data_IF_539841073731
#
_entry.id   IF_539841073731
#
_cell.length_a   1.000
_cell.length_b   1.000
_cell.length_c   1.000
_cell.angle_alpha   90.00
_cell.angle_beta   90.00
_cell.angle_gamma   90.00
#
_symmetry.space_group_name_H-M   'P 1'
#
loop_
_entity.id
_entity.type
_entity.pdbx_description
1 polymer ?
#
# COMPACT_ATOMS: atom_id res chain seq x y z
N UNK A 1 -12.32 3.25 5.87
CA UNK A 1 -10.47 3.10 5.75
C UNK A 1 -10.65 3.44 4.34
N UNK A 2 -11.22 3.29 3.44
CA UNK A 2 -10.65 2.90 2.15
C UNK A 2 -10.97 4.85 1.54
N UNK A 3 -9.34 5.00 0.58
CA UNK A 3 -9.81 6.41 0.20
C UNK A 3 -11.13 6.64 -0.42
N UNK A 4 -11.74 6.18 -0.67
CA UNK A 4 -12.89 6.43 -1.73
C UNK A 4 -14.14 5.50 -1.48
N UNK A 5 -15.54 5.27 -1.44
CA UNK A 5 -16.48 4.43 -1.43
C UNK A 5 -15.90 3.29 -2.55
N UNK A 6 -16.02 2.13 -2.59
CA UNK A 6 -15.87 1.32 -3.49
C UNK A 6 -16.78 -0.18 -3.47
N UNK A 7 -16.54 -0.94 -4.58
CA UNK A 7 -17.20 -2.30 -4.62
C UNK A 7 -17.01 -3.32 -3.72
N UNK A 8 -17.94 -4.10 -3.49
CA UNK A 8 -17.59 -5.29 -2.77
C UNK A 8 -16.26 -6.18 -3.19
N UNK A 9 -15.05 -6.61 -2.46
CA UNK A 9 -13.75 -7.18 -2.93
C UNK A 9 -14.50 -8.66 -3.22
N UNK A 10 -15.70 -9.22 -2.81
CA UNK A 10 -16.12 -10.46 -2.75
C UNK A 10 -17.66 -10.29 -3.02
N UNK A 11 -17.83 -11.34 -3.98
CA UNK A 11 -19.60 -11.70 -3.72
C UNK A 11 -20.53 -12.00 -2.31
N UNK A 12 -21.30 -10.63 -2.25
CA UNK A 12 -22.18 -11.16 -0.74
C UNK A 12 -21.43 -9.83 -0.12
N UNK A 13 -19.89 -9.30 0.10
CA UNK A 13 -19.12 -8.86 1.09
C UNK A 13 -20.05 -7.48 1.09
N UNK A 14 -19.77 -6.64 2.09
CA UNK A 14 -19.69 -5.68 2.28
C UNK A 14 -18.92 -4.39 1.30
N UNK A 15 -19.34 -3.50 0.76
CA UNK A 15 -19.02 -2.42 0.26
C UNK A 15 -18.03 -1.74 1.17
N UNK A 16 -16.85 -1.12 0.36
CA UNK A 16 -15.63 -0.41 0.87
C UNK A 16 -16.47 0.91 0.95
N UNK A 17 -16.47 1.29 2.40
CA UNK A 17 -16.94 2.55 2.50
C UNK A 17 -15.42 3.82 2.73
N UNK A 18 -15.28 4.80 2.21
CA UNK A 18 -14.43 6.08 1.93
C UNK A 18 -14.00 6.29 3.96
N UNK A 19 -14.19 7.92 3.86
CA UNK A 19 -13.14 8.21 5.55
C UNK A 19 -11.78 8.00 5.93
N UNK A 20 -10.74 7.26 4.26
CA UNK A 20 -9.35 7.73 4.96
C UNK A 20 -9.04 9.27 5.26
N UNK A 21 -9.95 10.38 4.91
CA UNK A 21 -9.20 11.52 5.46
C UNK A 21 -9.69 11.67 6.65
N UNK A 22 -10.68 11.43 6.77
CA UNK A 22 -11.11 11.51 8.90
C UNK A 22 -10.54 11.06 9.42
N UNK A 23 -9.98 9.36 9.20
CA UNK A 23 -9.07 8.50 9.76
C UNK A 23 -7.63 8.87 9.99
N UNK A 24 -7.38 9.41 8.95
CA UNK A 24 -6.25 10.50 8.56
C UNK A 24 -6.03 11.36 9.52
N UNK A 25 -7.00 12.20 9.84
CA UNK A 25 -6.99 13.40 10.09
C UNK A 25 -6.80 13.30 11.93
N UNK A 26 -7.64 11.93 12.18
CA UNK A 26 -7.67 11.86 13.24
C UNK A 26 -6.68 10.76 14.20
N UNK A 27 -5.82 10.42 12.94
CA UNK A 27 -4.67 10.05 13.29
C UNK A 27 -3.78 10.86 13.47
N UNK A 28 -3.22 12.31 12.67
CA UNK A 28 -2.26 12.60 12.73
C UNK A 28 -2.12 14.40 13.73
N UNK A 29 -3.97 14.13 14.01
CA UNK A 29 -4.57 15.75 15.10
C UNK A 29 -4.55 15.44 16.51
N UNK A 30 -4.70 13.98 16.53
CA UNK A 30 -5.52 13.17 18.08
C UNK A 30 -4.49 12.24 18.12
N UNK A 31 -3.96 10.73 17.48
CA UNK A 31 -3.45 9.88 18.04
C UNK A 31 -1.89 9.93 18.11
N UNK A 32 -1.16 10.64 17.09
CA UNK A 32 0.18 10.93 17.06
C UNK A 32 0.89 11.76 18.10
N UNK A 33 0.10 13.06 18.39
CA UNK A 33 0.21 14.01 19.79
C UNK A 33 0.12 13.22 20.85
N UNK A 34 -1.00 12.63 21.19
CA UNK A 34 -1.21 11.42 22.22
C UNK A 34 -0.03 10.71 22.72
N UNK A 35 0.33 9.85 21.61
CA UNK A 35 1.46 8.80 21.73
C UNK A 35 2.67 9.47 22.24
N UNK A 36 3.10 10.80 21.41
CA UNK A 36 4.51 11.16 21.52
C UNK A 36 4.46 11.89 22.42
N UNK A 37 3.76 12.40 23.27
CA UNK A 37 3.40 12.94 24.80
C UNK A 37 4.35 11.94 25.54
N UNK A 38 3.65 10.75 25.44
CA UNK A 38 4.74 9.97 26.33
C UNK A 38 5.79 9.28 26.32
N UNK A 39 6.33 9.61 25.21
CA UNK A 39 8.29 9.84 24.74
C UNK A 39 8.59 10.97 25.73
N UNK A 40 9.86 10.45 25.54
CA UNK A 40 10.87 11.26 26.66
C UNK A 40 11.43 12.40 26.03
N UNK A 41 11.36 12.50 24.35
CA UNK A 41 12.05 13.18 23.38
C UNK A 41 10.98 13.31 22.24
N UNK A 42 10.68 14.24 21.16
CA UNK A 42 10.13 14.00 19.97
C UNK A 42 10.89 12.85 19.03
N UNK A 43 9.91 12.50 18.38
CA UNK A 43 10.31 10.79 17.56
C UNK A 43 11.50 11.37 16.27
N UNK A 44 12.50 11.04 16.12
CA UNK A 44 13.35 11.20 14.91
C UNK A 44 12.70 11.04 13.55
N UNK A 45 11.76 9.75 13.76
CA UNK A 45 11.40 9.55 12.10
C UNK A 45 9.94 8.63 12.93
N UNK A 46 8.95 8.50 11.66
CA UNK A 46 7.41 8.59 11.64
C UNK A 46 7.54 7.65 10.07
N UNK A 47 6.78 6.79 11.34
CA UNK A 47 6.51 5.17 9.75
C UNK A 47 5.24 5.12 9.81
N UNK A 48 4.23 4.69 8.71
CA UNK A 48 3.03 3.89 8.59
C UNK A 48 3.34 2.52 7.75
N UNK A 49 2.72 1.43 8.61
CA UNK A 49 2.65 0.06 7.90
C UNK A 49 1.40 -0.47 7.71
N UNK A 50 1.05 -0.87 6.78
CA UNK A 50 -0.42 -1.80 6.77
C UNK A 50 -0.21 -3.03 5.31
N UNK A 51 -1.13 -3.73 6.05
CA UNK A 51 -1.79 -4.63 5.23
C UNK A 51 -2.97 -4.76 4.86
N UNK A 52 -3.00 -5.35 3.10
CA UNK A 52 -4.45 -4.60 2.78
C UNK A 52 -4.76 -3.86 2.16
N UNK A 53 -5.73 -3.56 3.13
CA UNK A 53 -6.62 -2.13 3.21
C UNK A 53 -5.64 -1.17 4.01
N UNK A 54 -5.25 -1.48 4.94
CA UNK A 54 -4.32 -0.87 5.99
C UNK A 54 -3.20 -0.57 5.02
N UNK A 55 -2.58 -0.90 3.90
CA UNK A 55 -1.47 -0.52 3.20
C UNK A 55 -1.96 0.12 1.99
N UNK A 56 -3.27 -0.12 1.60
CA UNK A 56 -4.12 0.91 0.57
C UNK A 56 -3.92 2.46 1.50
N UNK A 57 -4.16 2.18 2.22
CA UNK A 57 -4.44 3.97 3.54
C UNK A 57 -2.60 4.28 3.41
N UNK A 58 -2.01 3.74 4.03
CA UNK A 58 -0.75 3.97 3.89
C UNK A 58 -0.48 4.57 2.37
N UNK A 59 -0.57 3.88 1.27
CA UNK A 59 0.26 4.46 0.43
C UNK A 59 -0.88 5.81 -0.18
N UNK A 60 -2.16 5.88 -0.25
CA UNK A 60 -2.83 6.97 0.39
C UNK A 60 -2.43 8.25 1.13
N UNK A 61 -1.61 7.98 2.01
CA UNK A 61 -1.04 9.13 2.79
C UNK A 61 0.44 9.45 2.42
N UNK A 62 0.55 9.37 1.18
CA UNK A 62 1.99 9.69 0.81
C UNK A 62 1.40 11.14 0.23
N UNK A 63 -0.24 11.08 -0.38
CA UNK A 63 -0.39 12.50 -1.30
C UNK A 63 -1.55 13.02 -0.20
N UNK A 64 -1.73 12.77 1.09
CA UNK A 64 -2.03 13.51 1.61
C UNK A 64 -1.38 14.78 3.15
N UNK A 65 -0.41 13.81 3.36
CA UNK A 65 0.48 14.27 4.76
C UNK A 65 1.83 14.10 3.88
N UNK A 66 2.98 14.72 4.72
CA UNK A 66 4.39 14.58 5.43
C UNK A 66 4.48 14.28 6.51
N UNK A 67 3.52 13.81 7.26
CA UNK A 67 4.33 13.74 8.80
C UNK A 67 4.71 12.13 8.45
N UNK A 68 5.09 11.33 7.72
CA UNK A 68 5.49 10.13 8.24
C UNK A 68 6.78 9.90 7.10
N UNK A 69 7.86 9.78 7.55
CA UNK A 69 8.88 9.81 6.64
C UNK A 69 9.40 8.13 5.79
N UNK A 70 8.95 7.09 6.28
CA UNK A 70 8.64 5.63 6.05
C UNK A 70 7.27 4.98 6.12
N UNK A 71 6.99 4.10 4.80
CA UNK A 71 6.71 3.23 4.49
C UNK A 71 6.73 1.47 4.51
N UNK A 72 6.02 0.77 4.88
CA UNK A 72 5.68 -0.47 4.81
C UNK A 72 4.61 -1.64 4.45
N UNK A 73 4.31 -2.19 3.16
CA UNK A 73 2.91 -2.46 2.90
C UNK A 73 3.01 -3.51 2.03
N UNK A 74 1.67 -3.98 2.01
CA UNK A 74 0.90 -4.75 1.14
C UNK A 74 0.00 -4.32 0.63
N UNK A 75 0.30 -3.22 -0.47
CA UNK A 75 -1.40 -2.38 -0.34
C UNK A 75 -2.64 -3.20 -1.45
N UNK A 76 -3.44 -3.06 -1.41
CA UNK A 76 -4.41 -3.25 -2.33
C UNK A 76 -4.40 -2.53 -3.17
N UNK A 77 -3.62 -2.25 -4.63
CA UNK A 77 -3.18 -1.61 -4.79
C UNK A 77 -4.18 -1.75 -6.72
N UNK A 78 -4.83 -2.80 -6.70
CA UNK A 78 -6.03 -2.96 -7.39
C UNK A 78 -7.37 -2.11 -7.05
N UNK A 79 -7.52 -1.66 -6.12
CA UNK A 79 -8.49 -0.94 -5.99
C UNK A 79 -9.02 0.23 -6.30
N UNK A 80 -10.30 -0.03 -7.17
CA UNK A 80 -10.51 0.87 -8.45
C UNK A 80 -10.47 2.32 -7.92
N UNK A 81 -9.42 3.18 -9.22
CA UNK A 81 -9.33 4.39 -8.98
C UNK A 81 -8.07 4.89 -8.45
N UNK A 82 -7.52 3.38 -8.26
CA UNK A 82 -6.07 4.13 -7.08
C UNK A 82 -4.84 4.63 -7.98
N UNK A 83 -4.87 3.73 -9.54
CA UNK A 83 -3.86 3.91 -10.21
C UNK A 83 -4.28 4.96 -10.68
N UNK A 84 -5.53 5.64 -11.28
CA UNK A 84 -6.07 7.43 -12.13
C UNK A 84 -5.14 7.86 -10.64
N UNK A 85 -5.49 7.85 -9.45
CA UNK A 85 -4.95 8.82 -8.30
C UNK A 85 -3.82 9.12 -8.23
N UNK A 86 -2.70 8.09 -8.18
CA UNK A 86 -1.13 7.80 -8.24
C UNK A 86 -1.27 8.86 -9.27
N UNK A 87 -1.46 8.33 -10.58
CA UNK A 87 -0.82 9.14 -11.75
C UNK A 87 -1.24 10.54 -11.82
N UNK A 88 -2.30 10.68 -11.22
CA UNK A 88 -2.67 12.52 -11.30
C UNK A 88 -1.91 12.86 -10.27
N UNK A 89 -1.63 12.69 -9.34
CA UNK A 89 -1.26 13.53 -8.16
C UNK A 89 0.64 13.76 -8.15
N UNK A 90 1.12 14.67 -7.83
CA UNK A 90 2.32 14.58 -6.80
C UNK A 90 2.57 14.39 -5.59
N UNK A 91 3.33 13.33 -4.64
CA UNK A 91 3.74 13.31 -3.28
C UNK A 91 3.81 14.26 -2.54
N UNK A 92 3.48 14.77 -1.53
CA UNK A 92 3.54 15.57 -0.72
C UNK A 92 5.23 15.68 -0.24
N UNK A 93 5.48 14.60 0.23
CA UNK A 93 6.73 15.00 0.41
C UNK A 93 7.51 13.34 -0.45
N UNK A 94 8.90 13.72 -0.24
CA UNK A 94 9.82 11.61 -0.67
C UNK A 94 10.00 11.59 0.38
N UNK A 95 9.25 10.05 0.56
CA UNK A 95 10.14 8.97 1.49
C UNK A 95 11.19 8.56 1.59
N UNK A 96 11.62 8.39 2.78
CA UNK A 96 12.93 7.73 2.91
C UNK A 96 13.47 6.42 2.50
N UNK A 97 12.57 5.69 2.82
CA UNK A 97 12.18 4.23 2.51
C UNK A 97 10.85 3.67 2.51
N UNK A 98 10.40 3.05 1.45
CA UNK A 98 9.16 2.15 0.84
C UNK A 98 9.70 0.75 1.07
N UNK A 99 9.12 -0.07 1.65
CA UNK A 99 9.28 -1.52 1.71
C UNK A 99 7.63 -2.11 0.96
N UNK A 100 7.89 -2.89 0.01
CA UNK A 100 6.58 -3.63 -0.45
C UNK A 100 6.60 -5.52 -0.40
N UNK A 101 5.98 -5.71 0.45
CA UNK A 101 5.75 -7.33 0.47
C UNK A 101 4.71 -7.82 -0.31
N UNK A 102 5.32 -8.43 -1.46
CA UNK A 102 4.44 -9.41 -2.58
C UNK A 102 4.67 -10.66 -2.76
N UNK A 103 3.80 -11.22 -1.94
CA UNK A 103 3.55 -12.89 -1.90
C UNK A 103 3.84 -13.31 -3.39
N UNK A 104 4.99 -14.27 -3.04
CA UNK A 104 5.51 -15.37 -3.84
C UNK A 104 3.88 -16.08 -4.14
N UNK A 105 2.94 -16.29 -3.89
CA UNK A 105 1.76 -17.08 -4.17
C UNK A 105 1.02 -16.54 -5.28
N UNK A 106 0.87 -15.02 -5.30
CA UNK A 106 0.16 -14.30 -5.87
C UNK A 106 -0.16 -14.78 -7.39
N UNK A 107 0.65 -15.89 -8.11
CA UNK A 107 0.92 -15.61 -9.51
C UNK A 107 0.69 -17.45 -9.75
N UNK A 108 0.64 -18.57 -8.70
CA UNK A 108 0.47 -19.58 -8.94
C UNK A 108 -0.24 -20.27 -7.71
N UNK A 109 -1.35 -21.52 -8.13
CA UNK A 109 -1.42 -21.83 -7.47
C UNK A 109 -1.70 -23.41 -6.76
N UNK A 110 -2.30 -23.42 -5.70
CA UNK A 110 -2.18 -24.95 -4.85
C UNK A 110 -1.54 -24.47 -3.58
N UNK A 111 -2.27 -23.89 -2.27
CA UNK A 111 -1.95 -24.21 -1.09
C UNK A 111 -3.08 -24.89 -0.30
N UNK A 112 -3.51 -25.51 0.29
CA UNK A 112 -4.90 -25.84 0.86
C UNK A 112 -5.02 -25.21 2.27
N UNK A 113 -4.49 -24.22 2.83
CA UNK A 113 -4.94 -23.31 3.82
C UNK A 113 -5.76 -22.19 3.72
N UNK A 114 -6.80 -22.31 4.27
CA UNK A 114 -8.22 -21.40 4.65
C UNK A 114 -6.91 -19.46 3.88
N UNK A 115 -5.92 -19.18 4.58
CA UNK A 115 -5.18 -18.02 4.57
C UNK A 115 -4.88 -18.00 2.80
N UNK A 116 -4.61 -19.27 2.29
CA UNK A 116 -4.43 -18.56 0.49
C UNK A 116 -5.39 -19.48 -0.26
N UNK A 117 -6.76 -18.85 0.49
CA UNK A 117 -7.91 -19.28 -0.86
C UNK A 117 -7.71 -17.94 -1.77
N UNK A 118 -7.58 -18.06 -3.05
CA UNK A 118 -7.38 -17.42 -3.74
C UNK A 118 -7.72 -15.81 -3.97
N UNK A 119 -6.60 -14.96 -3.69
CA UNK A 119 -7.19 -13.26 -3.98
C UNK A 119 -6.89 -13.62 -5.90
N UNK A 120 -8.68 -14.07 -6.40
CA UNK A 120 -7.87 -14.35 -7.91
C UNK A 120 -8.01 -12.69 -8.66
N UNK A 121 -6.73 -12.38 -8.50
CA UNK A 121 -6.61 -10.98 -9.41
C UNK A 121 -6.38 -11.11 -10.99
N UNK A 122 -7.41 -10.51 -11.60
CA UNK A 122 -7.66 -10.56 -13.22
C UNK A 122 -6.63 -10.22 -13.69
N UNK A 123 -6.28 -10.25 -15.22
CA UNK A 123 -4.98 -9.65 -15.86
C UNK A 123 -4.82 -8.16 -15.67
N UNK A 124 -6.44 -7.28 -15.66
CA UNK A 124 -6.20 -5.93 -15.50
C UNK A 124 -5.94 -5.81 -14.27
N UNK A 125 -6.17 -6.33 -13.07
CA UNK A 125 -5.72 -5.81 -11.92
C UNK A 125 -4.47 -6.09 -11.81
N UNK A 126 -3.39 -7.16 -12.13
CA UNK A 126 -2.07 -7.13 -12.16
C UNK A 126 -1.22 -6.23 -13.21
N UNK A 127 -1.66 -6.19 -14.18
CA UNK A 127 -1.05 -4.97 -15.11
C UNK A 127 -1.01 -3.56 -13.98
N UNK A 128 -2.56 -3.36 -13.80
CA UNK A 128 -2.89 -1.54 -12.98
C UNK A 128 -2.00 -1.50 -11.49
N UNK A 129 -1.61 -2.88 -10.74
CA UNK A 129 -0.22 -3.06 -9.68
C UNK A 129 0.43 -2.50 -10.26
N UNK A 130 0.92 -3.67 -11.27
CA UNK A 130 2.33 -3.35 -11.81
C UNK A 130 2.73 -1.63 -12.14
N UNK A 131 1.93 -1.29 -13.02
CA UNK A 131 1.79 0.34 -12.96
C UNK A 131 1.80 1.34 -12.13
N UNK A 132 1.02 0.79 -11.07
CA UNK A 132 1.08 1.83 -10.12
C UNK A 132 2.55 1.73 -8.93
N UNK A 133 3.19 0.59 -8.95
CA UNK A 133 4.62 0.15 -8.10
C UNK A 133 5.41 0.83 -9.07
N UNK A 134 5.32 1.11 -10.77
CA UNK A 134 6.25 1.65 -11.65
C UNK A 134 6.09 3.23 -10.86
N UNK A 135 5.24 3.98 -11.12
CA UNK A 135 5.17 4.98 -10.96
C UNK A 135 5.36 5.04 -9.85
N UNK A 136 5.08 4.65 -8.67
CA UNK A 136 5.79 5.04 -7.32
C UNK A 136 7.17 5.18 -6.95
N UNK A 137 7.72 4.01 -7.90
CA UNK A 137 9.28 3.97 -8.12
C UNK A 137 9.68 5.44 -8.63
N UNK A 138 9.08 5.91 -9.93
CA UNK A 138 9.31 6.66 -10.31
C UNK A 138 9.55 8.27 -9.08
N UNK A 139 8.14 8.45 -8.96
CA UNK A 139 7.70 9.57 -7.98
C UNK A 139 8.73 9.65 -6.96
N UNK A 140 9.23 8.88 -6.61
CA UNK A 140 9.73 8.65 -4.77
C UNK A 140 11.40 8.50 -5.14
N UNK A 141 11.44 7.86 -5.96
CA UNK A 141 13.29 7.13 -6.21
C UNK A 141 13.53 6.45 -5.01
N UNK A 142 12.75 5.83 -4.09
CA UNK A 142 13.49 4.53 -3.23
C UNK A 142 13.64 3.58 -3.22
N UNK A 143 14.59 3.27 -2.92
CA UNK A 143 15.35 1.44 -2.76
C UNK A 143 13.91 0.58 -2.55
N UNK A 144 13.31 0.35 -3.63
CA UNK A 144 12.12 -0.87 -3.37
C UNK A 144 12.60 -2.03 -3.04
N UNK A 145 12.45 -2.18 -1.79
CA UNK A 145 12.86 -3.58 -1.78
C UNK A 145 12.55 -4.55 -1.55
N UNK A 146 12.23 -5.17 -2.71
CA UNK A 146 11.54 -6.97 -3.40
C UNK A 146 12.27 -7.95 -2.12
N UNK A 147 11.54 -8.42 -1.64
CA UNK A 147 11.88 -9.69 -1.31
C UNK A 147 12.76 -10.61 -2.16
N UNK A 148 13.73 -11.23 -1.93
CA UNK A 148 14.96 -11.81 -2.82
C UNK A 148 14.01 -13.30 -3.78
N UNK A 149 12.95 -13.66 -3.06
CA UNK A 149 11.84 -14.30 -4.16
C UNK A 149 12.17 -13.74 -5.65
N UNK A 150 12.35 -12.48 -5.95
CA UNK A 150 11.82 -12.23 -7.22
C UNK A 150 13.10 -11.67 -8.02
N UNK A 151 14.51 -12.25 -7.81
CA UNK A 151 15.46 -12.46 -8.14
C UNK A 151 15.47 -13.42 -9.62
N UNK A 152 14.84 -14.22 -9.32
CA UNK A 152 14.49 -15.61 -10.03
C UNK A 152 13.84 -15.43 -11.23
N UNK A 153 13.84 -14.53 -12.26
CA UNK A 153 12.88 -14.61 -13.34
C UNK A 153 13.52 -14.00 -14.64
N UNK A 154 14.52 -13.57 -14.59
CA UNK A 154 15.36 -13.25 -15.64
C UNK A 154 17.20 -13.98 -15.40
N UNK A 155 16.60 -15.37 -16.57
CA UNK A 155 17.47 -15.75 -17.46
C UNK A 155 16.96 -17.30 -18.23
N UNK A 156 16.58 -17.19 -19.12
CA UNK A 156 16.84 -17.92 -20.03
C UNK A 156 16.21 -19.06 -19.70
N UNK A 157 15.25 -19.77 -20.93
CA UNK A 157 15.33 -19.82 -22.33
C UNK A 157 16.92 -21.23 -22.28
N UNK A 158 16.18 -22.07 -23.04
CA UNK A 158 17.19 -23.26 -23.34
C UNK A 158 15.63 -24.46 -23.52
#
# INVERSE_FOLDING_TARGET
MAPWDGPEAFKNGKPFSGGADDYLRLLVEEILPKAEKQLSSPPALRGIMGYSLAGLFGLYTIYQTDEFSWRGMSGSLWFSGFKEYIFSRSPKRRLDCMYFSLGNKEAKPRCSCWMCRRKSYDETQVRDKRAAIVRLDEQQRVALLFSPAMVQSKQGGD
#
